data_IF_790967203163
#
_entry.id   IF_790967203163
#
_cell.length_a   1.000
_cell.length_b   1.000
_cell.length_c   1.000
_cell.angle_alpha   90.00
_cell.angle_beta   90.00
_cell.angle_gamma   90.00
#
_symmetry.space_group_name_H-M   'P 1'
#
loop_
_entity.id
_entity.type
_entity.pdbx_description
1 polymer ?
#
# COMPACT_ATOMS: atom_id res chain seq x y z
N UNK A 1 3.56 30.44 -11.11
CA UNK A 1 2.25 31.35 -11.54
C UNK A 1 2.14 30.33 -13.38
N UNK A 2 3.12 31.49 -14.38
CA UNK A 2 2.94 31.55 -15.41
C UNK A 2 2.95 29.66 -16.72
N UNK A 3 4.34 29.21 -15.78
CA UNK A 3 4.26 28.07 -16.14
C UNK A 3 3.60 27.08 -15.86
N UNK A 4 2.91 27.50 -14.52
CA UNK A 4 1.48 26.40 -13.97
C UNK A 4 0.46 26.50 -15.18
N UNK A 5 0.21 27.72 -15.59
CA UNK A 5 -1.30 27.93 -16.41
C UNK A 5 -0.68 27.24 -17.76
N UNK A 6 -0.01 27.20 -18.08
CA UNK A 6 0.89 26.86 -19.59
C UNK A 6 1.00 25.68 -18.89
N UNK A 7 1.22 24.33 -18.11
CA UNK A 7 1.14 22.84 -18.03
C UNK A 7 -0.07 22.86 -17.84
N UNK A 8 -1.31 23.36 -17.24
CA UNK A 8 -2.70 23.34 -16.73
C UNK A 8 -3.46 23.20 -18.31
N UNK A 9 -3.01 24.14 -19.34
CA UNK A 9 -3.51 24.50 -20.73
C UNK A 9 -2.83 23.59 -21.58
N UNK A 10 -1.77 23.07 -21.38
CA UNK A 10 -0.72 21.94 -22.33
C UNK A 10 -1.44 20.43 -21.73
N UNK A 11 -1.75 19.70 -20.38
CA UNK A 11 -2.36 18.86 -20.31
C UNK A 11 -4.10 18.62 -20.31
N UNK A 12 -4.49 19.57 -20.27
CA UNK A 12 -5.81 19.91 -20.73
C UNK A 12 -6.36 19.58 -22.38
N UNK A 13 -5.29 20.19 -22.77
CA UNK A 13 -5.44 19.71 -24.68
C UNK A 13 -4.73 18.46 -24.82
N UNK A 14 -4.18 17.69 -23.74
CA UNK A 14 -3.58 16.02 -24.40
C UNK A 14 -4.23 15.12 -23.73
N UNK A 15 -5.06 15.66 -22.88
CA UNK A 15 -6.07 13.99 -22.41
C UNK A 15 -6.46 12.89 -22.85
N UNK A 16 -6.31 13.26 -24.30
CA UNK A 16 -7.51 12.21 -25.36
C UNK A 16 -6.63 11.66 -26.17
N UNK A 17 -5.46 12.45 -26.83
CA UNK A 17 -4.40 12.23 -27.68
C UNK A 17 -3.29 11.27 -27.50
N UNK A 18 -2.38 11.61 -28.51
CA UNK A 18 -1.21 10.43 -28.47
C UNK A 18 -0.22 10.79 -27.36
N UNK A 19 0.06 12.20 -26.85
CA UNK A 19 0.98 12.57 -26.13
C UNK A 19 1.27 11.64 -24.90
N UNK A 20 0.04 10.83 -24.20
CA UNK A 20 0.54 10.27 -22.94
C UNK A 20 -0.06 8.29 -23.40
N UNK A 21 0.49 8.06 -24.62
CA UNK A 21 0.57 6.84 -25.64
C UNK A 21 2.13 6.06 -24.59
N UNK A 22 1.39 4.73 -24.16
CA UNK A 22 2.40 4.26 -23.62
C UNK A 22 1.86 2.75 -23.32
N UNK A 23 3.27 1.86 -23.00
CA UNK A 23 2.74 0.36 -22.87
C UNK A 23 4.08 -0.18 -22.00
N UNK A 24 3.40 -1.29 -21.65
CA UNK A 24 4.84 -2.27 -20.44
C UNK A 24 4.26 -3.51 -19.98
N UNK A 25 5.48 -4.05 -19.75
CA UNK A 25 4.62 -5.29 -19.25
C UNK A 25 4.32 -5.38 -18.22
N UNK A 26 2.99 -6.09 -18.12
CA UNK A 26 2.35 -5.75 -16.36
C UNK A 26 3.12 -6.87 -16.03
N UNK A 27 4.08 -6.50 -15.09
CA UNK A 27 4.75 -7.91 -14.23
C UNK A 27 4.06 -8.76 -13.12
N UNK A 28 2.80 -8.00 -13.17
CA UNK A 28 1.73 -8.98 -11.89
C UNK A 28 1.31 -10.20 -12.72
N UNK A 29 1.05 -10.17 -14.24
CA UNK A 29 -0.06 -11.06 -14.67
C UNK A 29 0.85 -12.06 -15.81
N UNK A 30 2.27 -11.32 -16.15
CA UNK A 30 3.24 -11.34 -17.64
C UNK A 30 2.29 -11.15 -18.99
N UNK A 31 1.12 -10.24 -18.84
CA UNK A 31 0.50 -9.71 -19.76
C UNK A 31 0.83 -7.89 -20.31
N UNK A 32 1.12 -7.83 -21.92
CA UNK A 32 1.00 -6.71 -22.06
C UNK A 32 0.42 -5.65 -21.81
N UNK A 33 0.29 -4.46 -20.90
CA UNK A 33 -0.51 -3.51 -21.23
C UNK A 33 -0.11 -2.01 -22.16
N UNK A 34 -1.19 -1.84 -23.00
CA UNK A 34 -0.76 -0.72 -23.37
C UNK A 34 -2.24 0.15 -23.34
N UNK A 35 -2.13 2.01 -23.86
CA UNK A 35 -2.62 2.91 -23.83
C UNK A 35 -2.75 3.57 -24.96
N UNK A 36 -3.88 4.43 -25.83
CA UNK A 36 -3.33 5.32 -26.96
C UNK A 36 -3.38 6.47 -27.02
N UNK A 37 -3.84 7.39 -25.32
CA UNK A 37 -3.78 7.91 -24.80
C UNK A 37 -4.08 8.13 -23.14
N UNK A 38 -4.29 9.36 -22.56
CA UNK A 38 -4.04 9.37 -20.72
C UNK A 38 -5.95 8.82 -20.60
N UNK A 39 -7.06 9.18 -22.00
CA UNK A 39 -8.29 8.73 -21.46
C UNK A 39 -8.79 7.23 -21.36
N UNK A 40 -7.78 6.81 -22.64
CA UNK A 40 -7.54 5.38 -22.77
C UNK A 40 -6.72 4.35 -22.03
N UNK A 41 -6.15 5.19 -20.99
CA UNK A 41 -5.54 4.48 -20.04
C UNK A 41 -6.25 4.28 -18.90
N UNK A 42 -7.27 4.59 -19.07
CA UNK A 42 -8.51 4.84 -17.89
C UNK A 42 -9.93 3.88 -18.55
N UNK A 43 -9.71 4.08 -19.66
CA UNK A 43 -10.79 3.10 -20.62
C UNK A 43 -9.83 1.33 -19.92
N UNK A 44 -8.75 1.35 -20.37
CA UNK A 44 -8.26 -0.03 -19.99
C UNK A 44 -7.37 -0.44 -18.99
N UNK A 45 -7.93 0.16 -17.84
CA UNK A 45 -7.73 -0.21 -16.62
C UNK A 45 -8.19 -1.61 -15.94
N UNK A 46 -6.68 -2.15 -15.61
CA UNK A 46 -6.82 -3.11 -15.27
C UNK A 46 -5.95 -3.67 -13.41
N UNK A 47 -6.62 -3.47 -12.79
CA UNK A 47 -5.54 -3.53 -11.29
C UNK A 47 -7.02 -4.25 -10.14
N UNK A 48 -6.28 -5.67 -9.65
CA UNK A 48 -6.54 -5.88 -8.33
C UNK A 48 -7.44 -5.19 -7.24
N UNK A 49 -8.62 -6.16 -6.86
CA UNK A 49 -8.82 -5.36 -5.66
C UNK A 49 -9.60 -6.91 -5.12
N UNK A 50 -9.27 -6.93 -3.38
CA UNK A 50 -10.26 -8.10 -2.83
C UNK A 50 -11.26 -8.17 -2.53
N UNK A 51 -11.90 -9.02 -2.21
CA UNK A 51 -13.23 -9.10 -1.98
C UNK A 51 -13.47 -8.34 -0.26
N UNK A 52 -14.39 -7.74 -0.11
CA UNK A 52 -15.03 -7.07 0.84
C UNK A 52 -16.39 -7.67 1.71
N UNK A 53 -15.96 -9.18 2.16
CA UNK A 53 -17.20 -9.54 2.14
C UNK A 53 -18.48 -8.61 3.23
N UNK A 54 -18.33 -8.74 3.79
CA UNK A 54 -19.23 -7.44 4.84
C UNK A 54 -19.98 -6.20 4.05
N UNK A 55 -19.50 -5.90 3.22
CA UNK A 55 -19.92 -4.73 2.37
C UNK A 55 -20.34 -5.14 0.96
N UNK A 56 -20.65 -6.53 0.81
CA UNK A 56 -21.19 -7.39 -0.49
C UNK A 56 -20.29 -6.81 -1.63
N UNK A 57 -19.34 -7.16 -1.87
CA UNK A 57 -17.96 -6.40 -2.77
C UNK A 57 -17.40 -7.56 -3.11
N UNK A 58 -17.49 -8.21 -4.06
CA UNK A 58 -16.72 -9.36 -4.75
C UNK A 58 -15.30 -8.95 -4.87
N UNK A 59 -14.44 -9.86 -5.06
CA UNK A 59 -13.04 -9.20 -5.89
C UNK A 59 -13.45 -9.03 -7.55
N UNK A 60 -12.76 -8.11 -7.77
CA UNK A 60 -12.94 -7.34 -8.89
C UNK A 60 -11.29 -7.09 -9.66
N UNK A 61 -11.09 -6.40 -10.78
CA UNK A 61 -9.79 -5.98 -11.20
C UNK A 61 -10.48 -4.36 -11.76
N UNK A 62 -11.44 -4.37 -12.95
CA UNK A 62 -11.70 -3.52 -13.55
C UNK A 62 -11.95 -1.97 -12.73
N UNK A 63 -12.24 -0.76 -14.05
CA UNK A 63 -12.74 0.58 -13.40
C UNK A 63 -14.28 0.69 -12.69
N UNK A 64 -15.11 -0.61 -13.31
CA UNK A 64 -16.62 -0.42 -12.78
C UNK A 64 -16.49 -1.40 -10.94
N UNK A 65 -15.82 -2.57 -10.99
CA UNK A 65 -15.34 -3.03 -9.95
C UNK A 65 -14.97 -2.18 -9.04
N UNK A 66 -13.93 -1.74 -9.58
CA UNK A 66 -12.99 -0.67 -8.35
C UNK A 66 -14.02 0.67 -7.86
N UNK A 67 -14.69 0.64 -8.56
CA UNK A 67 -15.06 2.26 -8.45
C UNK A 67 -16.87 1.81 -7.37
N UNK A 68 -16.98 0.56 -7.50
CA UNK A 68 -18.41 -0.05 -6.52
C UNK A 68 -17.65 -0.28 -4.89
N UNK A 69 -16.33 -0.96 -4.98
CA UNK A 69 -15.52 -1.00 -3.80
C UNK A 69 -15.56 0.23 -3.04
N UNK A 70 -14.89 1.26 -3.70
CA UNK A 70 -14.70 2.68 -3.45
C UNK A 70 -15.94 3.30 -2.92
N UNK A 71 -16.86 3.44 -3.72
CA UNK A 71 -18.16 4.03 -3.13
C UNK A 71 -18.51 3.25 -2.16
N UNK A 72 -18.27 1.96 -2.10
CA UNK A 72 -19.01 1.40 -0.94
C UNK A 72 -17.89 1.81 0.86
N UNK A 73 -16.94 1.39 1.00
CA UNK A 73 -15.47 1.59 1.39
C UNK A 73 -15.79 3.51 1.82
N UNK A 74 -16.43 4.29 0.67
CA UNK A 74 -16.64 5.70 1.23
C UNK A 74 -17.98 5.99 2.13
N UNK A 75 -18.93 5.34 1.84
CA UNK A 75 -20.48 5.30 1.80
C UNK A 75 -20.06 4.62 4.29
N UNK A 76 -19.06 3.51 3.91
CA UNK A 76 -18.67 3.18 5.30
C UNK A 76 -17.97 4.55 6.06
N UNK A 77 -17.09 4.69 5.96
CA UNK A 77 -16.23 5.69 5.83
C UNK A 77 -17.48 7.22 6.55
N UNK A 78 -18.35 7.52 5.69
CA UNK A 78 -18.89 8.63 6.11
C UNK A 78 -19.57 8.03 7.09
N UNK A 79 -20.40 6.93 7.34
CA UNK A 79 -21.78 6.62 8.54
C UNK A 79 -20.63 6.05 9.96
N UNK A 80 -19.43 5.73 9.50
CA UNK A 80 -18.24 6.12 10.98
C UNK A 80 -18.35 7.69 11.24
N UNK A 81 -17.92 8.41 10.30
CA UNK A 81 -17.65 9.82 10.70
C UNK A 81 -19.00 10.33 10.88
N UNK A 82 -20.04 10.49 10.50
CA UNK A 82 -21.33 11.28 10.87
C UNK A 82 -22.58 10.46 10.85
N UNK A 83 -23.54 11.11 11.32
CA UNK A 83 -23.92 12.23 11.98
C UNK A 83 -23.36 12.41 13.38
N UNK A 84 -23.29 11.24 13.98
CA UNK A 84 -22.04 10.85 14.90
C UNK A 84 -20.39 10.28 14.94
N UNK A 85 -19.54 11.09 15.32
CA UNK A 85 -18.35 10.05 15.12
C UNK A 85 -18.13 8.74 16.08
N UNK A 86 -17.80 8.05 15.33
CA UNK A 86 -17.48 6.28 16.28
C UNK A 86 -16.14 6.37 16.13
N UNK A 87 -15.15 6.43 16.53
CA UNK A 87 -13.94 5.71 16.31
C UNK A 87 -13.82 4.24 16.31
N UNK A 88 -14.54 3.36 16.67
CA UNK A 88 -14.02 2.07 16.56
C UNK A 88 -14.64 1.67 14.66
N UNK A 89 -15.92 2.61 14.56
CA UNK A 89 -15.99 2.30 13.31
C UNK A 89 -15.11 2.95 11.98
N UNK A 90 -14.60 4.36 12.75
CA UNK A 90 -13.72 4.94 12.07
C UNK A 90 -12.40 3.94 11.51
N UNK A 91 -11.97 3.77 12.63
CA UNK A 91 -10.86 2.44 12.26
C UNK A 91 -11.10 1.56 11.50
N UNK A 92 -11.95 0.94 11.64
CA UNK A 92 -12.50 -0.27 10.74
C UNK A 92 -12.52 0.05 9.58
N UNK A 93 -13.49 1.42 8.90
CA UNK A 93 -13.67 1.34 7.46
C UNK A 93 -11.90 1.70 7.09
N UNK A 94 -11.26 2.49 8.03
CA UNK A 94 -9.83 2.85 7.28
C UNK A 94 -9.27 1.65 7.45
N UNK A 95 -9.31 0.81 7.99
CA UNK A 95 -8.60 -0.78 8.16
C UNK A 95 -8.77 -1.47 6.91
N UNK A 96 -10.37 -1.48 6.57
CA UNK A 96 -11.21 -1.83 4.94
C UNK A 96 -10.43 -1.19 3.73
N UNK A 97 -10.08 -0.13 4.16
CA UNK A 97 -9.52 0.66 3.04
C UNK A 97 -7.88 0.51 2.50
N UNK A 98 -7.26 -0.03 3.80
CA UNK A 98 -5.88 -0.24 3.47
C UNK A 98 -5.84 -1.49 3.33
N UNK A 99 -6.77 -2.85 3.12
CA UNK A 99 -6.83 -4.14 2.80
C UNK A 99 -6.95 -3.94 1.68
N UNK A 100 -8.29 -2.92 0.71
CA UNK A 100 -8.71 -2.63 -0.64
C UNK A 100 -7.46 -1.99 -1.59
N UNK A 101 -6.48 -1.47 -0.55
CA UNK A 101 -4.98 -0.89 -1.41
C UNK A 101 -3.94 -1.53 -0.81
N UNK A 102 -3.93 -2.45 -0.56
CA UNK A 102 -2.89 -3.17 -0.51
C UNK A 102 -1.75 -2.72 0.50
N UNK A 103 -1.87 -1.54 1.78
CA UNK A 103 -1.29 -1.05 2.38
C UNK A 103 -1.02 -0.87 3.91
N UNK A 104 -1.10 -1.88 3.46
CA UNK A 104 -1.27 -2.84 5.29
C UNK A 104 -0.51 -2.39 6.35
N UNK A 105 0.71 -2.69 5.56
CA UNK A 105 2.01 -2.60 6.92
C UNK A 105 1.93 -1.32 7.24
N UNK A 106 2.18 -1.26 8.78
CA UNK A 106 3.02 -0.18 9.78
C UNK A 106 1.10 0.85 9.50
N UNK A 107 0.16 1.34 8.80
CA UNK A 107 -0.54 1.76 8.83
C UNK A 107 -1.86 0.93 9.82
N UNK A 108 -2.20 0.01 9.33
CA UNK A 108 -2.82 -0.85 10.18
C UNK A 108 -2.88 -0.83 11.86
N UNK A 109 -1.65 -0.99 12.23
CA UNK A 109 -1.36 -1.00 13.94
C UNK A 109 -1.09 0.95 14.06
N UNK A 110 -0.83 1.57 12.71
CA UNK A 110 -1.23 2.74 13.62
C UNK A 110 -2.55 3.03 13.88
N UNK A 111 -3.46 2.98 12.71
CA UNK A 111 -4.91 2.89 12.60
C UNK A 111 -5.71 2.10 14.60
N UNK A 112 -4.87 0.97 14.84
CA UNK A 112 -5.65 0.10 15.67
C UNK A 112 -4.76 1.16 17.48
N UNK A 113 -3.46 1.84 17.07
CA UNK A 113 -2.40 2.05 18.10
C UNK A 113 -3.55 3.44 18.61
N UNK A 114 -4.06 4.75 17.50
CA UNK A 114 -4.58 5.85 17.28
C UNK A 114 -5.97 5.65 17.41
N UNK A 115 -6.56 4.47 17.67
CA UNK A 115 -8.26 4.67 17.71
C UNK A 115 -9.14 5.60 18.51
N UNK A 116 -8.33 6.06 19.48
CA UNK A 116 -9.01 7.13 20.71
C UNK A 116 -8.51 8.62 20.09
N UNK A 117 -9.70 9.18 19.49
CA UNK A 117 -10.21 10.48 18.95
C UNK A 117 -10.20 10.27 16.69
N UNK A 118 -9.78 9.29 16.60
CA UNK A 118 -9.46 9.04 15.26
C UNK A 118 -10.69 9.72 14.90
N UNK A 119 -11.60 9.42 14.77
CA UNK A 119 -13.08 10.03 13.81
C UNK A 119 -12.48 11.38 13.82
N UNK A 120 -12.55 11.75 14.98
CA UNK A 120 -12.39 13.60 14.88
C UNK A 120 -11.27 13.88 14.32
N UNK A 121 -9.85 12.85 14.60
CA UNK A 121 -9.27 13.74 13.20
C UNK A 121 -9.24 13.62 11.74
N UNK A 122 -9.95 12.23 11.92
CA UNK A 122 -10.09 12.23 10.04
C UNK A 122 -10.99 13.57 9.79
N UNK A 123 -12.21 13.57 10.26
CA UNK A 123 -12.73 14.88 10.27
C UNK A 123 -12.26 16.30 9.74
N UNK A 124 -11.17 16.51 11.33
CA UNK A 124 -10.86 17.75 10.93
C UNK A 124 -9.15 17.40 10.01
N UNK A 125 -8.56 16.23 9.73
CA UNK A 125 -8.08 16.14 8.31
C UNK A 125 -8.81 16.29 6.83
N UNK A 126 -10.12 16.19 7.02
CA UNK A 126 -10.88 16.41 5.94
C UNK A 126 -11.29 17.90 5.80
N UNK A 127 -11.66 18.22 6.58
CA UNK A 127 -11.84 20.01 6.86
C UNK A 127 -10.72 20.71 6.37
N UNK A 128 -9.57 20.66 6.89
CA UNK A 128 -8.13 21.36 7.03
C UNK A 128 -7.48 21.02 5.20
N UNK A 129 -8.30 19.60 4.29
CA UNK A 129 -7.77 19.45 2.99
C UNK A 129 -8.69 20.26 2.62
N UNK A 130 -10.01 20.21 2.58
CA UNK A 130 -10.94 20.78 1.65
C UNK A 130 -11.03 22.08 1.85
N UNK A 131 -10.35 23.01 2.83
CA UNK A 131 -10.21 24.30 2.80
C UNK A 131 -8.84 24.47 1.71
N UNK A 132 -7.77 23.48 1.19
CA UNK A 132 -7.26 24.08 -0.17
C UNK A 132 -6.12 25.18 0.87
N UNK A 133 -5.94 25.02 2.13
CA UNK A 133 -4.63 26.23 2.84
C UNK A 133 -3.79 24.92 2.87
N UNK A 134 -2.33 25.21 2.61
CA UNK A 134 -1.31 24.47 2.15
C UNK A 134 -0.60 24.32 3.50
N UNK A 135 -0.82 25.15 4.40
CA UNK A 135 -0.20 25.97 5.73
C UNK A 135 -0.73 25.55 6.70
N UNK A 136 -2.59 24.86 6.60
CA UNK A 136 -2.70 24.54 7.66
C UNK A 136 -2.55 24.24 9.04
N UNK A 137 -2.32 24.50 10.20
CA UNK A 137 -1.82 23.95 11.31
C UNK A 137 -1.83 22.19 11.64
N UNK A 138 -2.69 21.96 11.41
CA UNK A 138 -3.03 20.15 11.03
C UNK A 138 -2.23 19.90 10.13
N UNK A 139 -2.24 20.54 9.15
CA UNK A 139 -0.94 19.90 7.77
C UNK A 139 0.64 19.97 8.43
N UNK A 140 0.88 20.91 8.79
CA UNK A 140 1.72 20.97 9.33
C UNK A 140 2.66 20.04 10.69
N UNK A 141 1.45 19.52 11.46
CA UNK A 141 1.67 18.55 12.54
C UNK A 141 2.66 17.53 12.05
N UNK A 142 4.00 17.45 12.31
CA UNK A 142 4.62 16.34 12.57
C UNK A 142 4.77 14.56 13.10
N UNK A 143 2.78 14.93 13.63
CA UNK A 143 2.50 13.73 14.36
C UNK A 143 1.15 12.96 13.35
N UNK A 144 0.72 14.16 12.58
CA UNK A 144 -0.01 13.71 11.81
C UNK A 144 0.40 12.93 10.50
N UNK A 145 -0.29 11.49 11.00
CA UNK A 145 0.41 10.19 9.56
C UNK A 145 -0.53 10.75 8.09
N UNK A 146 0.10 11.57 7.39
CA UNK A 146 0.27 11.07 5.90
C UNK A 146 1.07 10.73 5.16
N UNK A 147 0.89 9.71 4.32
CA UNK A 147 1.68 9.04 3.70
C UNK A 147 0.51 8.29 2.29
N UNK A 148 1.39 7.55 1.62
CA UNK A 148 0.35 6.59 0.15
C UNK A 148 -0.59 5.82 0.39
N UNK A 149 -0.67 5.43 1.85
CA UNK A 149 -1.43 4.66 2.28
C UNK A 149 -2.37 5.58 3.06
N UNK A 150 -2.42 6.57 3.88
CA UNK A 150 -3.75 7.39 4.49
C UNK A 150 -4.15 8.48 3.19
N UNK A 151 -3.55 9.00 1.96
CA UNK A 151 -4.28 9.34 0.73
C UNK A 151 -4.88 9.08 0.64
N UNK A 152 -5.78 7.47 0.87
CA UNK A 152 -6.82 6.30 0.16
C UNK A 152 -8.12 7.27 0.98
N UNK A 153 -7.78 6.86 2.40
CA UNK A 153 -8.43 7.36 2.88
C UNK A 153 -9.24 8.59 3.37
N UNK A 154 -8.16 9.31 3.19
CA UNK A 154 -8.50 11.12 2.47
C UNK A 154 -9.01 11.27 1.78
N UNK A 155 -8.75 10.18 0.53
CA UNK A 155 -9.28 10.96 -0.56
C UNK A 155 -11.00 9.79 -1.20
N UNK A 156 -10.97 9.22 -0.12
CA UNK A 156 -12.80 9.27 0.25
C UNK A 156 -13.80 9.83 0.79
N UNK A 157 -12.86 10.96 1.51
CA UNK A 157 -13.59 11.29 2.98
C UNK A 157 -13.83 13.19 1.99
N UNK A 158 -12.57 13.56 1.44
CA UNK A 158 -12.57 14.97 0.99
C UNK A 158 -13.07 14.88 -0.68
N UNK A 159 -13.74 16.40 -0.64
CA UNK A 159 -14.57 16.52 -1.96
C UNK A 159 -13.52 16.56 -3.31
N UNK A 160 -12.68 16.78 -3.47
CA UNK A 160 -11.48 16.87 -4.44
C UNK A 160 -10.19 16.11 -4.45
N UNK A 161 -10.10 14.80 -3.58
CA UNK A 161 -8.36 14.64 -3.32
C UNK A 161 -8.48 13.13 -3.96
N UNK A 162 -6.76 13.14 -4.67
CA UNK A 162 -6.30 12.05 -5.44
C UNK A 162 -5.69 11.00 -4.21
N UNK A 163 -5.90 9.31 -4.42
CA UNK A 163 -4.89 8.78 -3.73
C UNK A 163 -3.61 9.31 -4.52
N UNK A 164 -2.68 10.13 -4.10
CA UNK A 164 -1.38 10.39 -4.54
C UNK A 164 -0.35 9.54 -3.97
N UNK A 165 -0.30 8.40 -4.71
CA UNK A 165 0.70 7.48 -4.67
C UNK A 165 2.11 6.99 -5.39
N UNK A 166 3.01 6.20 -5.18
CA UNK A 166 3.98 6.29 -6.19
C UNK A 166 3.77 5.99 -7.67
N UNK A 167 2.56 5.77 -8.23
CA UNK A 167 2.84 5.55 -9.59
C UNK A 167 1.98 7.05 -9.68
N UNK A 168 0.72 7.60 -9.08
CA UNK A 168 0.59 8.61 -9.43
C UNK A 168 1.41 9.83 -9.69
N UNK A 169 2.21 9.81 -8.97
CA UNK A 169 3.21 10.97 -8.59
C UNK A 169 4.71 10.68 -9.42
N UNK A 170 4.39 9.43 -10.63
CA UNK A 170 5.68 9.47 -11.26
C UNK A 170 4.87 9.39 -12.68
N UNK A 171 4.01 9.20 -12.99
CA UNK A 171 3.08 9.55 -14.34
C UNK A 171 3.06 11.27 -14.30
N UNK A 172 2.74 11.63 -12.92
CA UNK A 172 2.43 13.17 -13.31
C UNK A 172 3.58 13.75 -13.38
N UNK A 173 4.84 13.38 -12.54
CA UNK A 173 6.26 13.89 -13.03
C UNK A 173 6.71 13.70 -14.89
N UNK A 174 6.02 12.49 -15.15
CA UNK A 174 6.19 11.87 -16.61
C UNK A 174 5.38 13.12 -17.69
N UNK A 175 4.54 13.59 -17.57
CA UNK A 175 3.59 14.55 -17.95
C UNK A 175 4.48 15.85 -17.74
N UNK A 176 4.98 16.09 -16.47
CA UNK A 176 5.51 17.51 -16.80
C UNK A 176 6.83 17.46 -17.59
N UNK A 177 7.70 16.02 -17.45
CA UNK A 177 8.71 15.99 -18.60
C UNK A 177 8.53 16.29 -19.74
N UNK A 178 6.94 15.58 -19.93
CA UNK A 178 6.49 15.75 -21.93
C UNK A 178 6.35 17.75 -22.12
N UNK A 179 5.88 17.92 -21.06
CA UNK A 179 5.44 19.51 -21.00
C UNK A 179 6.56 20.05 -21.11
N UNK A 180 7.88 19.75 -20.31
CA UNK A 180 8.97 20.58 -20.23
C UNK A 180 9.56 20.48 -21.64
N UNK A 181 9.72 19.68 -22.67
CA UNK A 181 10.21 19.33 -24.05
C UNK A 181 9.58 19.75 -24.97
N UNK A 182 8.19 19.79 -24.71
CA UNK A 182 7.08 20.35 -25.74
C UNK A 182 7.23 22.02 -26.00
N UNK A 183 7.65 22.65 -24.48
CA UNK A 183 7.23 24.03 -24.99
C UNK A 183 7.84 24.30 -25.17
N UNK A 184 7.58 26.31 -25.79
CA UNK A 184 8.71 26.86 -26.94
C UNK A 184 8.79 28.12 -25.97
N UNK A 185 9.98 28.52 -25.70
CA UNK A 185 11.22 27.74 -25.76
C UNK A 185 10.75 26.26 -24.58
N UNK A 186 11.52 25.29 -25.01
CA UNK A 186 12.05 23.91 -24.28
C UNK A 186 12.31 24.39 -22.86
N UNK A 187 12.06 23.89 -21.53
CA UNK A 187 12.37 24.11 -20.59
C UNK A 187 13.25 23.27 -20.17
N UNK A 188 14.44 23.93 -19.30
CA UNK A 188 15.67 23.04 -19.05
C UNK A 188 15.76 22.32 -17.71
N UNK A 189 14.51 23.30 -16.95
CA UNK A 189 15.04 22.43 -15.53
C UNK A 189 12.87 22.36 -14.76
N UNK A 190 12.85 21.33 -14.31
CA UNK A 190 11.26 21.26 -13.56
C UNK A 190 11.03 22.89 -13.19
N UNK A 191 9.84 23.18 -13.44
CA UNK A 191 8.86 24.25 -12.73
C UNK A 191 8.91 24.10 -11.16
N UNK A 192 9.46 24.84 -9.97
CA UNK A 192 9.14 24.54 -8.46
C UNK A 192 7.82 23.95 -8.27
N UNK A 193 6.62 24.75 -8.47
CA UNK A 193 5.21 24.46 -8.82
C UNK A 193 4.88 23.19 -9.34
N UNK A 194 5.76 22.22 -10.02
CA UNK A 194 5.55 21.16 -10.98
C UNK A 194 6.12 20.19 -10.58
N UNK A 195 7.13 20.40 -9.74
CA UNK A 195 8.06 19.36 -9.33
C UNK A 195 7.87 18.18 -7.71
N UNK A 196 6.63 17.41 -8.78
CA UNK A 196 5.95 16.54 -7.73
C UNK A 196 7.30 15.60 -7.29
N UNK A 197 7.14 15.55 -6.25
CA UNK A 197 7.75 14.29 -5.02
C UNK A 197 7.05 13.20 -5.62
N UNK A 198 8.21 11.78 -6.71
CA UNK A 198 8.09 10.49 -6.43
C UNK A 198 8.96 9.95 -6.33
N UNK A 199 8.25 8.33 -5.39
CA UNK A 199 9.28 7.40 -5.09
C UNK A 199 9.54 6.24 -5.92
N UNK A 200 10.60 5.77 -5.42
CA UNK A 200 10.71 4.26 -6.20
C UNK A 200 9.89 3.17 -5.97
N UNK A 201 9.81 2.26 -6.97
CA UNK A 201 9.35 1.01 -6.89
C UNK A 201 10.00 0.82 -5.92
N UNK A 202 8.78 -0.70 -4.79
CA UNK A 202 10.03 -1.74 -4.23
C UNK A 202 11.22 -2.22 -4.96
N UNK A 203 12.33 -2.14 -4.24
CA UNK A 203 13.49 -2.96 -5.24
C UNK A 203 12.84 -4.15 -5.39
N UNK A 204 12.84 -4.73 -6.93
CA UNK A 204 12.58 -6.08 -7.15
C UNK A 204 13.69 -6.10 -8.09
N UNK A 205 14.12 -7.72 -8.82
CA UNK A 205 15.43 -8.06 -9.40
C UNK A 205 14.64 -7.50 -11.12
N UNK A 206 13.83 -7.04 -11.23
CA UNK A 206 13.17 -6.36 -12.18
C UNK A 206 12.66 -4.94 -11.88
N UNK A 207 13.30 -3.72 -11.65
CA UNK A 207 12.77 -2.76 -10.98
C UNK A 207 11.74 -1.74 -12.27
N UNK A 208 10.47 -1.99 -11.29
CA UNK A 208 9.58 -0.98 -12.24
C UNK A 208 10.43 0.49 -12.37
N UNK A 209 10.23 0.99 -13.61
CA UNK A 209 11.28 2.26 -13.58
C UNK A 209 9.94 3.26 -13.67
N UNK A 210 10.17 4.17 -11.90
CA UNK A 210 8.78 5.18 -12.12
C UNK A 210 9.69 6.09 -11.54
N UNK A 211 10.92 6.36 -11.74
CA UNK A 211 11.61 7.70 -12.08
C UNK A 211 11.42 8.77 -12.94
N UNK A 212 10.59 9.53 -13.01
CA UNK A 212 10.18 10.86 -13.94
C UNK A 212 11.30 11.05 -14.88
N UNK A 213 12.25 11.18 -13.73
CA UNK A 213 13.69 12.28 -14.13
C UNK A 213 14.35 12.14 -15.30
N UNK A 214 14.22 13.10 -16.05
CA UNK A 214 15.32 12.97 -17.87
C UNK A 214 16.43 14.10 -17.63
N UNK A 215 17.73 13.95 -17.88
CA UNK A 215 18.59 14.70 -17.88
C UNK A 215 18.20 15.86 -16.83
N UNK A 216 18.38 16.81 -17.08
CA UNK A 216 18.02 18.14 -16.40
C UNK A 216 17.03 18.30 -15.43
N UNK A 217 15.92 17.57 -15.95
CA UNK A 217 14.29 17.68 -15.46
C UNK A 217 14.55 16.87 -14.08
N UNK A 218 14.84 16.88 -13.18
CA UNK A 218 14.87 16.18 -11.73
C UNK A 218 14.11 16.43 -10.84
N UNK A 219 13.69 15.59 -10.20
CA UNK A 219 12.11 15.25 -9.59
C UNK A 219 12.53 15.38 -7.85
N UNK A 220 12.16 15.64 -7.20
CA UNK A 220 12.10 15.09 -5.34
C UNK A 220 12.04 13.78 -4.49
N UNK A 221 12.61 13.41 -3.79
CA UNK A 221 12.06 12.12 -2.96
C UNK A 221 10.61 12.23 -2.08
N UNK A 222 10.04 11.60 -2.48
CA UNK A 222 8.34 11.98 -2.07
C UNK A 222 8.88 11.71 -0.12
N UNK A 223 8.45 12.19 0.37
CA UNK A 223 8.74 12.10 2.04
C UNK A 223 7.00 12.17 2.67
N UNK A 224 6.78 11.30 3.60
CA UNK A 224 5.80 11.49 4.20
C UNK A 224 5.61 12.74 5.65
N UNK A 225 4.52 12.82 5.99
CA UNK A 225 3.42 13.70 6.76
C UNK A 225 3.37 14.97 5.60
N UNK A 226 3.95 16.22 6.26
CA UNK A 226 3.70 17.50 5.74
C UNK A 226 4.19 17.50 4.24
N UNK A 227 4.89 17.32 4.11
CA UNK A 227 5.46 17.42 2.40
C UNK A 227 4.73 16.44 1.51
N UNK A 228 4.19 15.17 2.12
CA UNK A 228 3.29 14.39 0.79
C UNK A 228 1.99 15.34 1.81
N UNK A 229 1.10 15.86 2.41
CA UNK A 229 -0.13 16.78 2.23
C UNK A 229 -0.20 17.74 1.54
N UNK A 230 1.10 18.66 1.70
CA UNK A 230 1.30 19.79 0.71
C UNK A 230 0.74 18.73 -1.22
N UNK A 231 1.86 18.19 -1.24
CA UNK A 231 2.00 17.88 -2.82
C UNK A 231 0.59 17.21 -3.50
N UNK A 232 -0.01 16.34 -2.41
CA UNK A 232 -1.36 15.69 -2.57
C UNK A 232 -2.91 16.34 -2.60
N UNK A 233 -2.20 17.73 -1.98
CA UNK A 233 -3.24 18.95 -2.22
C UNK A 233 -3.24 19.50 -3.37
N UNK A 234 -2.21 19.98 -3.50
CA UNK A 234 -1.37 20.66 -4.87
C UNK A 234 -1.51 19.96 -6.15
N UNK A 235 -1.25 18.54 -5.69
CA UNK A 235 -1.25 17.49 -7.49
C UNK A 235 -3.35 17.36 -7.49
N UNK A 236 -3.92 17.60 -6.87
CA UNK A 236 -5.50 17.41 -6.40
C UNK A 236 -5.91 18.63 -7.00
N UNK A 237 -5.30 19.80 -6.54
CA UNK A 237 -5.76 20.96 -7.16
C UNK A 237 -5.78 21.19 -8.94
N UNK A 238 -4.29 21.29 -9.32
CA UNK A 238 -3.92 21.08 -10.61
C UNK A 238 -4.43 20.28 -11.99
N UNK A 239 -5.07 18.79 -11.16
CA UNK A 239 -5.89 17.77 -11.72
C UNK A 239 -7.16 18.41 -11.67
N UNK A 240 -7.79 18.97 -11.10
CA UNK A 240 -9.12 19.73 -11.06
C UNK A 240 -9.19 21.18 -12.11
N UNK A 241 -8.10 21.58 -12.07
CA UNK A 241 -7.78 22.57 -13.00
C UNK A 241 -7.66 22.38 -14.17
N UNK A 242 -6.71 21.24 -14.37
CA UNK A 242 -7.01 20.66 -15.62
C UNK A 242 -8.31 19.96 -16.18
N UNK A 243 -8.77 19.71 -15.67
CA UNK A 243 -10.30 18.97 -15.85
C UNK A 243 -11.29 20.40 -16.08
N UNK A 244 -11.34 21.09 -15.21
CA UNK A 244 -11.96 22.54 -15.30
C UNK A 244 -11.93 23.46 -16.86
N UNK A 245 -10.71 23.21 -17.09
CA UNK A 245 -9.75 23.70 -18.43
C UNK A 245 -10.62 23.61 -19.73
N UNK A 246 -10.82 24.69 -20.68
CA UNK A 246 -11.97 25.04 -21.64
C UNK A 246 -11.36 23.59 -22.86
N UNK A 247 -9.80 23.15 -23.04
CA UNK A 247 -9.58 22.36 -23.68
C UNK A 247 -9.78 20.98 -23.40
N UNK A 248 -10.15 20.89 -21.57
CA UNK A 248 -10.56 19.53 -21.31
C UNK A 248 -12.53 18.96 -21.68
N UNK A 249 -13.23 20.62 -22.15
CA UNK A 249 -14.66 20.13 -22.25
C UNK A 249 -14.92 18.98 -22.71
N UNK A 250 -14.77 18.60 -24.02
CA UNK A 250 -14.65 17.24 -24.75
C UNK A 250 -14.07 16.15 -24.36
N UNK A 251 -13.33 16.24 -23.53
CA UNK A 251 -12.61 15.09 -22.70
C UNK A 251 -13.43 14.03 -22.37
N UNK A 252 -12.99 12.74 -22.66
CA UNK A 252 -13.73 11.48 -22.43
C UNK A 252 -13.51 11.58 -20.81
N UNK A 253 -12.90 12.10 -19.68
CA UNK A 253 -12.87 12.44 -18.71
C UNK A 253 -14.07 13.29 -17.87
N UNK A 254 -14.75 14.01 -18.70
CA UNK A 254 -15.66 14.75 -18.42
C UNK A 254 -17.04 14.13 -18.98
N UNK A 255 -17.19 13.33 -19.61
CA UNK A 255 -17.82 12.68 -20.11
C UNK A 255 -18.37 11.80 -19.36
N UNK A 256 -20.17 11.35 -18.82
CA UNK A 256 -20.22 10.84 -18.01
C UNK A 256 -20.12 9.15 -18.67
N UNK A 257 -19.06 8.22 -18.25
CA UNK A 257 -19.30 6.93 -18.76
C UNK A 257 -20.02 6.53 -18.14
N UNK A 258 -21.05 6.30 -17.05
CA UNK A 258 -21.46 5.35 -16.21
C UNK A 258 -20.97 4.84 -15.41
N UNK A 259 -19.61 4.92 -15.08
CA UNK A 259 -18.89 4.34 -14.13
C UNK A 259 -19.34 4.67 -12.48
N UNK A 260 -20.57 6.01 -12.51
CA UNK A 260 -20.15 6.37 -11.43
C UNK A 260 -18.72 7.13 -10.52
N UNK A 261 -18.32 7.07 -11.37
CA UNK A 261 -16.99 8.10 -10.68
C UNK A 261 -16.50 9.41 -11.23
N UNK A 262 -16.07 10.69 -10.32
CA UNK A 262 -15.67 11.62 -10.13
C UNK A 262 -14.79 11.16 -11.91
N UNK A 263 -14.80 12.71 -12.88
CA UNK A 263 -13.87 12.97 -13.75
C UNK A 263 -12.21 12.90 -13.07
N UNK A 264 -12.04 13.91 -11.53
CA UNK A 264 -11.11 13.56 -11.20
C UNK A 264 -10.53 11.97 -10.69
N UNK A 265 -11.31 11.29 -10.44
CA UNK A 265 -10.91 9.64 -9.84
C UNK A 265 -10.65 9.01 -11.18
N UNK A 266 -11.38 9.21 -12.42
CA UNK A 266 -11.04 9.16 -13.62
C UNK A 266 -9.65 9.33 -14.14
N UNK A 267 -9.01 10.66 -13.91
CA UNK A 267 -8.09 10.85 -14.66
C UNK A 267 -7.03 10.33 -13.58
N UNK A 268 -7.05 10.17 -12.03
CA UNK A 268 -6.30 9.65 -11.70
C UNK A 268 -5.83 7.95 -11.54
N UNK A 269 -7.25 7.02 -12.00
CA UNK A 269 -7.02 6.13 -12.62
C UNK A 269 -6.01 5.69 -13.93
N UNK A 270 -6.24 6.77 -14.89
CA UNK A 270 -5.21 6.49 -16.00
C UNK A 270 -3.65 6.73 -15.44
N UNK A 271 -3.41 7.56 -14.52
CA UNK A 271 -2.50 8.25 -13.77
C UNK A 271 -1.48 6.94 -13.55
N UNK A 272 -2.44 6.57 -12.75
CA UNK A 272 -1.90 5.01 -11.90
C UNK A 272 -1.55 4.09 -12.68
N UNK A 273 -2.36 3.73 -13.83
CA UNK A 273 -1.85 2.90 -14.91
C UNK A 273 -0.92 2.95 -15.66
N UNK A 274 -0.69 4.40 -16.02
CA UNK A 274 0.50 5.00 -16.44
C UNK A 274 1.91 4.59 -15.60
N UNK A 275 1.74 5.09 -14.29
CA UNK A 275 2.95 5.07 -13.47
C UNK A 275 3.14 3.66 -12.50
N UNK A 276 2.53 2.42 -13.18
CA UNK A 276 3.25 1.22 -12.68
C UNK A 276 4.45 1.21 -13.33
N UNK A 277 5.28 1.49 -14.22
CA UNK A 277 6.15 1.61 -14.83
C UNK A 277 6.62 2.08 -16.39
N UNK A 278 7.00 3.26 -15.95
CA UNK A 278 7.67 4.59 -17.30
C UNK A 278 8.46 3.90 -18.51
N UNK A 279 9.21 2.63 -17.83
CA UNK A 279 10.36 2.27 -19.06
C UNK A 279 9.89 1.45 -19.91
N UNK A 280 8.81 1.62 -20.34
CA UNK A 280 8.30 1.08 -22.07
C UNK A 280 8.39 -0.34 -21.65
N UNK A 281 8.19 -1.35 -23.10
CA UNK A 281 8.42 -2.81 -22.87
C UNK A 281 10.30 -2.56 -23.77
N UNK A 282 11.13 -2.47 -22.76
CA UNK A 282 12.57 -2.53 -22.68
C UNK A 282 12.70 -4.49 -22.41
N UNK A 283 12.46 -5.80 -23.21
CA UNK A 283 12.80 -6.49 -23.13
C UNK A 283 14.50 -6.92 -23.25
N UNK A 284 15.17 -6.66 -22.18
CA UNK A 284 16.19 -7.34 -21.62
C UNK A 284 16.42 -8.23 -20.77
N UNK A 285 16.32 -9.21 -20.79
CA UNK A 285 16.35 -10.28 -19.69
C UNK A 285 17.97 -10.39 -19.62
N UNK A 286 18.65 -9.47 -18.39
CA UNK A 286 19.95 -9.58 -18.20
C UNK A 286 19.73 -10.75 -17.18
N UNK A 287 20.17 -12.34 -17.06
CA UNK A 287 20.66 -12.65 -16.11
C UNK A 287 21.60 -12.14 -15.32
N UNK A 288 21.64 -11.80 -14.32
CA UNK A 288 22.71 -11.20 -13.42
C UNK A 288 22.24 -11.82 -11.82
N UNK A 289 22.96 -12.47 -11.14
CA UNK A 289 23.02 -13.40 -10.01
C UNK A 289 22.65 -12.20 -8.83
N UNK A 290 22.16 -12.66 -7.83
CA UNK A 290 21.02 -11.69 -6.85
C UNK A 290 21.73 -11.19 -5.40
N UNK A 291 21.77 -10.06 -5.01
CA UNK A 291 22.12 -9.44 -3.96
C UNK A 291 20.76 -8.47 -3.52
N UNK A 292 19.47 -9.06 -3.05
CA UNK A 292 19.27 -9.50 -1.58
C UNK A 292 18.40 -8.23 -1.34
N UNK A 293 16.74 -8.80 -0.97
CA UNK A 293 15.59 -8.12 -0.65
C UNK A 293 15.44 -8.36 0.88
N UNK A 294 15.44 -7.52 1.77
CA UNK A 294 15.26 -7.93 3.35
C UNK A 294 14.34 -6.61 3.71
N UNK A 295 13.26 -7.41 4.63
CA UNK A 295 12.43 -6.75 5.26
C UNK A 295 12.44 -6.28 7.01
N UNK A 296 12.32 -4.92 7.13
CA UNK A 296 12.69 -4.63 8.17
C UNK A 296 11.95 -4.65 9.07
N UNK A 297 11.79 -5.67 10.64
CA UNK A 297 10.84 -5.98 11.81
C UNK A 297 11.43 -6.00 13.28
N UNK A 298 10.58 -5.58 14.03
CA UNK A 298 11.16 -5.87 15.70
C UNK A 298 10.05 -6.79 16.24
N UNK A 299 11.51 -7.47 17.01
CA UNK A 299 10.64 -8.62 18.38
C UNK A 299 9.50 -8.11 19.07
N UNK A 300 8.69 -8.88 19.30
CA UNK A 300 7.38 -8.36 19.67
C UNK A 300 7.89 -7.82 21.62
N UNK A 301 8.22 -8.56 22.35
CA UNK A 301 8.33 -7.97 23.61
C UNK A 301 9.93 -6.99 23.63
N UNK A 302 10.91 -7.02 23.14
CA UNK A 302 12.08 -6.31 23.16
C UNK A 302 12.27 -5.01 22.27
N UNK A 303 11.34 -5.35 21.64
CA UNK A 303 11.10 -3.83 20.13
C UNK A 303 12.65 -4.16 19.26
N UNK A 304 13.02 -5.42 19.71
CA UNK A 304 14.59 -5.34 18.84
C UNK A 304 14.54 -5.77 17.35
N UNK A 305 15.36 -4.71 16.59
CA UNK A 305 15.64 -4.40 15.17
C UNK A 305 16.09 -5.68 14.52
N UNK A 306 15.17 -6.12 13.72
CA UNK A 306 16.15 -7.38 12.93
C UNK A 306 15.42 -6.83 11.31
N UNK A 307 16.18 -7.95 10.59
CA UNK A 307 15.41 -7.97 9.05
C UNK A 307 14.77 -9.32 8.55
N UNK A 308 14.01 -9.65 7.76
CA UNK A 308 13.53 -10.75 7.71
C UNK A 308 13.41 -10.93 5.86
N UNK A 309 13.26 -11.81 5.47
CA UNK A 309 12.39 -12.12 3.98
C UNK A 309 12.07 -13.64 3.88
N UNK A 310 10.95 -13.63 2.92
CA UNK A 310 10.50 -14.54 2.18
C UNK A 310 11.26 -15.36 1.54
N UNK A 311 11.16 -16.91 1.48
CA UNK A 311 11.70 -18.16 0.48
C UNK A 311 10.59 -19.07 0.21
N UNK A 312 11.28 -19.69 -1.25
CA UNK A 312 10.17 -20.58 -0.97
C UNK A 312 9.88 -21.75 0.35
N UNK A 313 11.57 -21.99 0.77
CA UNK A 313 11.23 -22.85 2.12
C UNK A 313 11.14 -22.20 3.18
N UNK A 314 10.56 -21.09 3.48
CA UNK A 314 10.10 -20.47 4.69
C UNK A 314 10.85 -19.51 4.84
N UNK A 315 11.25 -18.72 5.75
CA UNK A 315 11.91 -17.72 6.13
C UNK A 315 13.05 -17.29 6.59
N UNK A 316 14.01 -16.35 6.26
CA UNK A 316 15.07 -16.08 6.36
C UNK A 316 15.13 -14.69 7.71
N UNK A 317 15.96 -14.89 8.74
CA UNK A 317 15.67 -13.60 9.58
C UNK A 317 17.86 -13.39 9.30
N UNK A 318 17.97 -11.89 9.45
CA UNK A 318 19.02 -11.33 9.61
C UNK A 318 19.24 -10.17 10.76
N UNK A 319 20.44 -10.48 11.54
CA UNK A 319 20.50 -9.41 12.50
C UNK A 319 22.05 -9.23 12.64
N UNK A 320 23.03 -9.78 13.46
CA UNK A 320 24.24 -10.01 13.47
C UNK A 320 24.37 -11.51 12.10
N UNK A 321 23.36 -12.57 12.74
CA UNK A 321 23.80 -13.83 11.26
C UNK A 321 22.14 -13.92 10.55
N UNK A 322 22.57 -14.65 10.06
CA UNK A 322 21.32 -15.21 9.23
C UNK A 322 20.58 -16.38 9.77
N UNK A 323 19.49 -16.55 10.21
CA UNK A 323 18.38 -17.67 11.27
C UNK A 323 17.84 -18.03 9.64
N UNK A 324 17.51 -18.96 9.97
CA UNK A 324 15.84 -19.52 9.21
C UNK A 324 15.14 -20.63 9.71
N UNK A 325 13.56 -20.29 9.18
CA UNK A 325 12.68 -20.90 9.48
C UNK A 325 12.24 -21.55 8.34
N UNK A 326 12.71 -22.94 8.21
CA UNK A 326 11.67 -23.63 7.23
C UNK A 326 10.17 -23.94 7.67
N UNK A 327 9.64 -23.90 6.35
CA UNK A 327 8.01 -24.23 6.26
C UNK A 327 8.01 -25.57 7.20
N UNK A 328 8.42 -26.55 7.36
CA UNK A 328 7.97 -27.69 8.42
C UNK A 328 7.97 -27.16 9.31
N UNK A 329 8.89 -26.40 10.16
CA UNK A 329 9.14 -25.73 11.46
C UNK A 329 8.13 -24.51 11.85
N UNK A 330 7.96 -23.82 10.97
CA UNK A 330 6.74 -23.04 11.00
C UNK A 330 5.08 -24.27 11.07
N UNK A 331 5.38 -24.93 10.26
CA UNK A 331 3.67 -25.70 10.23
C UNK A 331 3.58 -26.35 11.97
N UNK A 332 4.55 -27.07 11.47
CA UNK A 332 4.36 -27.78 13.31
C UNK A 332 4.56 -26.97 14.04
N UNK A 333 4.94 -25.47 14.24
CA UNK A 333 4.79 -24.86 15.92
C UNK A 333 3.13 -23.96 15.43
N UNK A 334 2.61 -23.88 14.22
CA UNK A 334 1.39 -23.09 13.82
C UNK A 334 0.31 -24.31 14.14
N UNK A 335 1.25 -25.61 13.89
CA UNK A 335 -0.35 -27.04 14.39
C UNK A 335 0.19 -27.49 15.71
N UNK A 336 1.06 -26.94 16.34
CA UNK A 336 1.06 -27.39 18.18
C UNK A 336 0.41 -26.48 18.83
N UNK A 337 0.37 -25.00 18.44
CA UNK A 337 -0.84 -24.04 18.93
C UNK A 337 -2.42 -24.53 18.70
N UNK A 338 -2.49 -24.68 17.53
CA UNK A 338 -3.90 -25.04 16.80
C UNK A 338 -4.03 -26.17 18.05
N UNK A 339 -3.11 -27.20 18.58
CA UNK A 339 -4.07 -28.43 18.83
C UNK A 339 -3.97 -27.99 20.34
N UNK A 340 -3.33 -26.95 21.14
CA UNK A 340 -3.38 -26.77 21.99
C UNK A 340 -4.35 -25.56 22.70
N UNK A 341 -4.58 -24.06 22.06
CA UNK A 341 -5.01 -23.56 22.66
C UNK A 341 -6.36 -23.25 21.56
N UNK A 342 -6.69 -24.35 20.07
CA UNK A 342 -7.72 -23.89 19.14
C UNK A 342 -7.80 -22.61 18.86
N UNK A 343 -9.02 -21.93 18.96
CA UNK A 343 -9.37 -20.78 18.94
C UNK A 343 -8.97 -19.64 20.02
N UNK A 344 -8.24 -19.99 20.99
CA UNK A 344 -8.13 -19.88 22.43
C UNK A 344 -6.78 -18.49 21.63
N UNK A 345 -6.57 -17.79 23.36
CA UNK A 345 -5.58 -17.30 23.05
C UNK A 345 -4.36 -17.65 23.79
N UNK A 346 -2.57 -17.32 23.04
CA UNK A 346 -1.47 -17.73 23.72
C UNK A 346 -0.37 -16.72 23.61
N UNK A 347 0.48 -16.72 24.70
CA UNK A 347 1.49 -15.89 25.09
C UNK A 347 2.62 -16.38 23.87
N UNK A 348 3.78 -15.80 24.58
CA UNK A 348 4.65 -15.73 23.86
C UNK A 348 6.03 -16.83 24.32
N UNK A 349 5.84 -16.94 25.59
CA UNK A 349 6.58 -18.28 26.41
C UNK A 349 7.69 -18.86 25.98
N UNK A 350 8.73 -18.10 25.57
CA UNK A 350 10.13 -18.52 24.88
C UNK A 350 11.27 -18.04 25.84
N UNK A 351 11.18 -18.04 26.91
CA UNK A 351 12.36 -17.90 28.26
C UNK A 351 13.59 -19.26 27.53
N UNK A 352 14.74 -18.73 26.93
CA UNK A 352 16.08 -19.55 27.30
C UNK A 352 16.39 -21.04 28.15
N UNK A 353 15.93 -20.80 29.66
CA UNK A 353 15.87 -21.66 30.38
C UNK A 353 14.57 -22.12 30.67
N UNK A 354 13.89 -21.70 30.80
CA UNK A 354 12.44 -22.13 31.34
C UNK A 354 11.93 -23.30 30.46
N UNK A 355 11.76 -22.90 29.39
CA UNK A 355 11.10 -23.76 27.79
C UNK A 355 11.95 -25.07 28.25
N UNK A 356 13.34 -25.42 28.13
CA UNK A 356 13.85 -26.70 28.15
C UNK A 356 14.01 -27.40 29.46
N UNK A 357 13.45 -26.59 30.33
CA UNK A 357 13.43 -27.16 31.73
C UNK A 357 11.84 -27.59 32.19
N UNK A 358 11.16 -27.44 31.01
CA UNK A 358 9.30 -28.11 31.62
C UNK A 358 9.45 -26.52 32.38
N UNK A 359 9.58 -25.61 32.42
CA UNK A 359 8.63 -24.90 33.51
C UNK A 359 7.86 -23.06 33.17
N UNK A 360 8.06 -23.37 31.64
CA UNK A 360 7.67 -22.52 30.75
C UNK A 360 5.70 -22.77 30.95
N UNK A 361 5.30 -21.43 30.70
CA UNK A 361 3.65 -21.79 30.19
C UNK A 361 3.64 -22.55 28.89
N UNK A 362 2.43 -22.92 28.36
CA UNK A 362 2.79 -23.36 27.08
C UNK A 362 2.49 -21.93 26.04
N UNK A 363 2.69 -22.14 25.03
CA UNK A 363 2.53 -20.90 24.15
C UNK A 363 3.57 -20.80 22.36
N UNK A 364 3.62 -19.99 22.66
CA UNK A 364 4.72 -19.78 20.88
C UNK A 364 6.44 -20.23 21.25
N UNK A 365 6.77 -20.34 22.25
CA UNK A 365 8.11 -20.45 22.51
C UNK A 365 8.58 -22.16 22.42
N UNK A 366 6.99 -22.36 23.28
CA UNK A 366 6.77 -24.05 23.35
C UNK A 366 6.87 -24.57 22.33
N UNK A 367 6.09 -24.23 21.47
CA UNK A 367 5.46 -24.85 20.14
C UNK A 367 6.77 -24.68 19.75
N UNK A 368 7.50 -23.86 19.18
CA UNK A 368 8.54 -23.44 18.11
C UNK A 368 9.96 -24.68 18.78
N UNK A 369 9.85 -24.43 20.18
CA UNK A 369 10.96 -25.82 20.64
C UNK A 369 10.83 -27.07 20.04
N UNK A 370 9.79 -26.89 20.52
CA UNK A 370 8.80 -29.20 20.28
C UNK A 370 9.00 -28.81 18.34
N UNK A 371 8.79 -27.93 17.49
CA UNK A 371 8.87 -27.68 15.98
C UNK A 371 10.42 -28.18 15.79
N UNK A 372 11.64 -27.98 16.41
CA UNK A 372 13.11 -27.49 15.95
C UNK A 372 13.56 -29.01 16.77
N UNK A 373 12.85 -29.68 17.01
CA UNK A 373 13.50 -30.85 18.14
C UNK A 373 14.09 -30.79 19.17
N UNK A 374 14.05 -29.83 20.27
CA UNK A 374 14.16 -29.24 21.28
C UNK A 374 15.82 -28.81 21.42
N UNK A 375 16.07 -28.11 20.25
CA UNK A 375 17.37 -27.62 19.87
C UNK A 375 17.37 -26.02 20.73
N UNK A 376 18.33 -26.05 21.60
CA UNK A 376 18.40 -25.09 22.54
C UNK A 376 18.46 -23.39 21.95
N UNK A 377 17.66 -22.97 20.83
CA UNK A 377 17.37 -21.83 20.09
C UNK A 377 15.94 -21.00 20.70
N UNK A 378 14.80 -21.58 21.47
CA UNK A 378 13.63 -20.94 21.65
C UNK A 378 13.43 -19.57 21.74
N UNK A 379 15.04 -18.49 22.18
CA UNK A 379 14.86 -16.80 22.30
C UNK A 379 14.11 -16.48 20.63
N UNK A 380 14.42 -17.26 19.36
CA UNK A 380 14.65 -16.79 18.43
C UNK A 380 12.66 -17.36 17.68
N UNK A 381 11.88 -17.83 18.86
CA UNK A 381 10.79 -17.94 17.89
C UNK A 381 10.10 -16.16 18.32
N UNK A 382 10.84 -15.38 19.09
CA UNK A 382 10.45 -14.04 18.95
C UNK A 382 10.42 -13.11 17.47
N UNK A 383 11.47 -13.60 16.84
CA UNK A 383 11.37 -13.08 15.62
C UNK A 383 10.44 -13.85 14.60
N UNK A 384 10.07 -15.34 14.75
CA UNK A 384 9.29 -15.94 14.16
C UNK A 384 7.80 -15.26 14.64
N UNK A 385 7.25 -15.27 15.90
CA UNK A 385 5.85 -14.18 15.99
C UNK A 385 5.80 -13.13 15.23
N UNK A 386 7.38 -11.71 15.41
CA UNK A 386 7.05 -10.71 14.67
C UNK A 386 6.37 -10.99 13.25
N UNK A 387 7.35 -12.06 12.74
CA UNK A 387 7.01 -12.22 11.04
C UNK A 387 5.54 -12.50 11.07
N UNK A 388 4.94 -13.56 12.01
CA UNK A 388 4.17 -14.46 11.38
C UNK A 388 2.85 -12.81 11.68
N UNK A 389 3.20 -12.47 12.49
CA UNK A 389 2.17 -11.08 12.98
C UNK A 389 2.35 -10.21 12.07
N UNK A 390 3.09 -10.29 11.60
CA UNK A 390 3.51 -8.79 9.78
C UNK A 390 2.94 -9.60 8.85
N UNK A 391 2.64 -11.21 9.06
CA UNK A 391 2.06 -11.34 7.31
C UNK A 391 0.17 -11.57 8.29
N UNK A 392 -0.16 -11.35 9.20
CA UNK A 392 -1.49 -11.77 9.87
C UNK A 392 -2.11 -13.06 10.06
N UNK A 393 -0.88 -13.76 10.09
CA UNK A 393 -1.42 -15.22 10.60
C UNK A 393 -1.58 -15.05 12.03
N UNK A 394 -0.64 -14.49 12.57
CA UNK A 394 -1.27 -13.97 14.29
C UNK A 394 -2.05 -12.68 14.41
N UNK A 395 -3.02 -12.54 15.11
CA UNK A 395 -3.59 -11.44 15.75
C UNK A 395 -3.42 -11.10 16.86
N UNK A 396 -2.83 -10.19 17.16
CA UNK A 396 -2.37 -9.85 18.60
C UNK A 396 -3.80 -9.21 19.47
N UNK A 397 -4.42 -9.65 20.25
CA UNK A 397 -6.01 -9.20 20.81
C UNK A 397 -5.35 -8.75 22.71
N UNK A 398 -4.11 -8.88 22.87
CA UNK A 398 -3.82 -7.88 23.93
C UNK A 398 -3.01 -7.10 24.51
N UNK A 399 -2.02 -5.81 24.29
CA UNK A 399 -1.02 -4.93 24.51
C UNK A 399 -0.27 -5.35 25.42
N UNK A 400 -0.83 -5.29 26.83
CA UNK A 400 -0.58 -5.16 27.98
C UNK A 400 0.29 -7.00 28.49
N UNK A 401 -0.07 -7.73 27.88
CA UNK A 401 0.29 -9.15 28.54
C UNK A 401 0.64 -9.70 27.08
N UNK A 402 0.65 -9.10 26.04
CA UNK A 402 1.00 -9.70 24.47
C UNK A 402 0.76 -11.23 24.59
N UNK A 403 -0.79 -11.11 24.13
CA UNK A 403 -1.00 -12.82 23.92
C UNK A 403 -1.51 -12.62 22.35
N UNK A 404 -1.82 -13.73 21.16
CA UNK A 404 -2.42 -13.58 20.10
C UNK A 404 -3.12 -14.87 19.74
N UNK A 405 -3.88 -14.92 18.85
CA UNK A 405 -5.04 -15.95 18.11
C UNK A 405 -4.60 -15.98 17.06
N UNK A 406 -4.26 -17.32 16.64
CA UNK A 406 -4.28 -17.69 15.01
C UNK A 406 -5.84 -17.18 14.03
N UNK A 407 -5.10 -16.94 12.93
CA UNK A 407 -6.03 -16.23 12.01
C UNK A 407 -6.91 -16.80 11.05
N UNK A 408 -7.42 -18.18 11.24
CA UNK A 408 -7.73 -19.16 10.96
C UNK A 408 -8.27 -19.38 9.31
N UNK A 409 -9.07 -17.70 8.51
CA UNK A 409 -9.46 -17.35 7.96
C UNK A 409 -8.51 -17.04 7.12
N UNK A 410 -7.15 -16.73 7.11
CA UNK A 410 -6.13 -16.30 6.50
C UNK A 410 -5.72 -17.55 5.99
N UNK A 411 -5.43 -18.90 6.86
CA UNK A 411 -4.44 -20.40 6.23
C UNK A 411 -5.65 -21.37 5.45
N UNK A 412 -7.09 -20.47 5.45
CA UNK A 412 -7.98 -21.38 4.53
C UNK A 412 -7.97 -22.76 5.11
N UNK A 413 -8.10 -23.10 6.36
CA UNK A 413 -8.57 -24.42 7.34
C UNK A 413 -9.93 -24.59 7.43
N UNK A 414 -10.28 -26.26 6.85
CA UNK A 414 -11.27 -26.52 7.34
C UNK A 414 -11.37 -26.82 8.79
N UNK A 415 -12.59 -27.29 9.56
CA UNK A 415 -12.65 -26.89 11.35
C UNK A 415 -12.04 -28.29 11.83
N UNK A 416 -11.21 -29.37 10.88
CA UNK A 416 -10.64 -30.42 11.65
C UNK A 416 -9.25 -30.82 10.94
N UNK A 417 -8.54 -29.99 10.05
CA UNK A 417 -7.42 -29.72 9.18
C UNK A 417 -5.67 -29.63 10.05
N UNK A 418 -4.99 -30.21 9.21
CA UNK A 418 -3.70 -29.60 10.00
C UNK A 418 -3.63 -28.28 9.51
N UNK A 419 -2.96 -27.17 9.83
CA UNK A 419 -2.63 -25.70 9.76
C UNK A 419 -1.41 -25.92 8.11
N UNK A 420 -1.52 -25.04 7.28
CA UNK A 420 -0.42 -25.41 6.25
C UNK A 420 -0.02 -23.84 5.87
N UNK A 421 1.20 -22.83 6.42
CA UNK A 421 1.38 -21.58 5.47
C UNK A 421 1.77 -21.83 4.39
N UNK A 422 2.35 -22.68 3.47
CA UNK A 422 2.70 -22.95 1.98
C UNK A 422 2.01 -21.61 1.24
N UNK A 423 0.68 -22.34 0.67
CA UNK A 423 -0.08 -21.45 0.07
C UNK A 423 0.06 -20.26 0.64
N UNK A 424 -0.28 -19.56 1.55
CA UNK A 424 0.04 -17.92 1.96
C UNK A 424 1.31 -17.76 1.51
N UNK A 425 2.62 -18.45 1.74
CA UNK A 425 3.70 -17.72 1.55
C UNK A 425 4.11 -17.75 0.37
N UNK A 426 3.64 -19.18 -0.93
CA UNK A 426 3.20 -19.00 -1.84
C UNK A 426 2.37 -17.72 -2.47
N UNK A 427 1.84 -17.59 -1.87
CA UNK A 427 0.57 -16.18 -2.55
C UNK A 427 1.18 -15.09 -2.52
N UNK A 428 1.96 -14.90 -0.90
CA UNK A 428 3.21 -13.85 -0.65
C UNK A 428 4.00 -13.98 -1.40
N UNK A 429 4.75 -14.73 -2.14
CA UNK A 429 6.33 -14.74 -2.68
C UNK A 429 5.58 -14.29 -3.76
N UNK A 430 4.54 -14.77 -4.53
CA UNK A 430 3.57 -14.80 -5.79
C UNK A 430 3.75 -12.75 -5.71
N UNK A 431 2.65 -12.13 -4.95
CA UNK A 431 2.54 -11.09 -4.27
C UNK A 431 3.85 -10.44 -4.44
N UNK A 432 4.96 -10.63 -4.11
CA UNK A 432 6.46 -10.01 -3.65
C UNK A 432 6.85 -10.29 -4.90
N UNK A 433 7.30 -10.70 -5.74
CA UNK A 433 7.39 -11.14 -7.12
C UNK A 433 6.23 -10.37 -8.26
N UNK A 434 5.22 -9.79 -7.67
CA UNK A 434 4.34 -9.30 -8.33
C UNK A 434 4.70 -7.38 -8.07
N UNK A 435 4.77 -7.17 -6.90
CA UNK A 435 5.60 -5.95 -6.61
C UNK A 435 6.84 -5.25 -7.00
#
# INVERSE_FOLDING_TARGET
MAQLDAFIAWMSANLDNATFAHQYLDRKNRKPWHCSSLFNAYETYDWPHPAIEHLDIDKGRNITSNARALTALQQQLQRALAPAPEDHAASRAAIDVMIWGGVRKGNINWLIDHRKNLANLLIDTRNAIDSGELNHPLLLDPNLRFNAGMTKVYSLICKQLVIYDSRVAAALGWAVVKFCQQAEPALTQVPPELAFPWAAARPTRQPKQRNPSQGNLQFPPLQAGTVHAQWNIQASQILAAVLAHANAKDSGFNQDGGSGSSPLRRLEAALFMIGYDLGGASTTIANQDVISDWIECWTPTKHNPFHYRLTEQGFETRTTRITRFPLQVVNDTLNYLWRQFGRGQFPLANSADRVPAGLSEEGIGTAYYHAINRQQRVPESSQLTAILEDLGVFQLMSLRKKHWVLNLQLLDTPDKGSLDIEPLLLRLLDDEAQD
#
